data_IF_361918536013
#
_entry.id   IF_361918536013
#
_cell.length_a   1.000
_cell.length_b   1.000
_cell.length_c   1.000
_cell.angle_alpha   90.00
_cell.angle_beta   90.00
_cell.angle_gamma   90.00
#
_symmetry.space_group_name_H-M   'P 1'
#
loop_
_entity.id
_entity.type
_entity.pdbx_description
1 polymer ?
#
# COMPACT_ATOMS: atom_id res chain seq x y z
N UNK A 1 36.26 7.80 -5.94
CA UNK A 1 35.34 8.24 -7.16
C UNK A 1 34.52 6.81 -7.17
N UNK A 2 33.22 6.06 -6.61
CA UNK A 2 33.23 5.07 -7.15
C UNK A 2 31.17 5.23 -7.28
N UNK A 3 31.53 5.41 -8.61
CA UNK A 3 29.71 5.42 -9.08
C UNK A 3 28.93 4.05 -8.77
N UNK A 4 28.21 3.76 -7.21
CA UNK A 4 27.35 2.46 -7.04
C UNK A 4 26.15 2.39 -7.78
N UNK A 5 25.62 2.22 -8.78
CA UNK A 5 24.67 1.63 -9.83
C UNK A 5 23.59 1.82 -9.26
N UNK A 6 22.60 2.45 -8.09
CA UNK A 6 21.17 2.71 -7.80
C UNK A 6 20.64 2.07 -8.99
N UNK A 7 19.83 0.49 -8.68
CA UNK A 7 18.96 0.35 -9.43
C UNK A 7 17.81 0.71 -9.68
N UNK A 8 17.97 0.73 -10.78
CA UNK A 8 16.30 1.65 -11.92
C UNK A 8 14.90 1.32 -11.28
N UNK A 9 15.08 0.07 -10.45
CA UNK A 9 13.74 0.00 -9.11
C UNK A 9 13.49 0.66 -8.35
N UNK A 10 14.33 1.33 -7.42
CA UNK A 10 14.20 2.35 -5.96
C UNK A 10 13.59 3.69 -6.45
N UNK A 11 14.29 4.05 -7.49
CA UNK A 11 13.45 5.65 -7.92
C UNK A 11 12.13 5.65 -7.93
N UNK A 12 11.58 4.40 -8.55
CA UNK A 12 10.22 3.82 -9.22
C UNK A 12 9.45 3.85 -7.96
N UNK A 13 10.14 2.86 -7.35
CA UNK A 13 9.38 2.67 -5.45
C UNK A 13 8.95 3.95 -4.74
N UNK A 14 10.22 4.99 -4.72
CA UNK A 14 10.01 5.92 -3.95
C UNK A 14 8.85 6.72 -4.36
N UNK A 15 8.31 6.87 -6.04
CA UNK A 15 7.60 7.68 -6.59
C UNK A 15 6.33 7.22 -6.28
N UNK A 16 6.18 5.94 -6.98
CA UNK A 16 4.79 5.56 -6.40
C UNK A 16 4.27 5.31 -5.10
N UNK A 17 4.83 5.44 -4.07
CA UNK A 17 4.61 5.34 -2.28
C UNK A 17 3.99 7.22 -1.89
N UNK A 18 4.20 8.41 -3.15
CA UNK A 18 4.19 9.23 -2.95
C UNK A 18 3.26 9.40 -3.67
N UNK A 19 2.68 8.85 -5.00
CA UNK A 19 1.73 8.88 -5.63
C UNK A 19 0.00 8.45 -5.14
N UNK A 20 0.39 7.47 -4.16
CA UNK A 20 -0.35 6.50 -3.61
C UNK A 20 -1.17 7.12 -2.27
N UNK A 21 0.09 8.07 -1.56
CA UNK A 21 -0.24 8.95 -0.23
C UNK A 21 -1.23 9.82 -0.58
N UNK A 22 -0.55 10.66 -1.70
CA UNK A 22 -0.77 11.75 -2.16
C UNK A 22 -2.23 11.62 -2.87
N UNK A 23 -2.82 10.57 -3.05
CA UNK A 23 -4.26 10.50 -3.45
C UNK A 23 -5.59 11.29 -3.02
N UNK A 24 -5.96 11.80 -4.05
CA UNK A 24 -6.87 12.97 -3.83
C UNK A 24 -8.63 11.71 -3.50
N UNK A 25 -9.20 12.63 -3.22
CA UNK A 25 -10.89 12.07 -3.16
C UNK A 25 -10.71 12.28 -4.69
N UNK A 26 -11.78 10.75 -4.98
CA UNK A 26 -12.02 10.76 -6.58
C UNK A 26 -11.56 10.26 -7.26
N UNK A 27 -10.00 10.17 -6.95
CA UNK A 27 -8.95 9.45 -7.68
C UNK A 27 -9.21 7.95 -7.80
N UNK A 28 -9.15 7.66 -9.13
CA UNK A 28 -9.15 6.51 -9.41
C UNK A 28 -7.21 6.11 -10.15
N UNK A 29 -6.72 5.05 -9.14
CA UNK A 29 -5.16 4.56 -9.53
C UNK A 29 -5.44 3.20 -9.87
N UNK A 30 -4.87 2.80 -11.24
CA UNK A 30 -4.66 1.36 -11.20
C UNK A 30 -3.43 0.94 -10.92
N UNK A 31 -2.69 0.23 -9.83
CA UNK A 31 -1.42 -0.09 -10.42
C UNK A 31 -1.44 -1.57 -10.48
N UNK A 32 -0.38 -1.87 -11.94
CA UNK A 32 0.14 -2.91 -11.93
C UNK A 32 1.21 -3.82 -11.49
N UNK A 33 0.90 -5.18 -10.47
CA UNK A 33 1.98 -5.30 -9.83
C UNK A 33 2.14 -7.19 -10.24
N UNK A 34 3.62 -7.03 -10.32
CA UNK A 34 3.92 -8.99 -10.57
C UNK A 34 4.77 -9.21 -9.06
N UNK A 35 4.93 -8.91 -8.47
CA UNK A 35 5.53 -9.21 -6.95
C UNK A 35 4.33 -8.65 -5.83
N UNK A 36 4.44 -9.59 -4.77
CA UNK A 36 3.72 -9.38 -3.24
C UNK A 36 4.11 -8.72 -2.89
N UNK A 37 5.03 -8.77 -2.80
CA UNK A 37 5.96 -7.23 -2.01
C UNK A 37 5.78 -5.56 -2.43
N UNK A 38 5.72 -6.36 -3.47
CA UNK A 38 5.53 -4.60 -3.90
C UNK A 38 3.46 -4.14 -3.73
N UNK A 39 3.11 -5.13 -3.94
CA UNK A 39 1.45 -5.09 -3.41
C UNK A 39 1.16 -4.50 -2.34
N UNK A 40 2.20 -5.65 -1.47
CA UNK A 40 2.00 -5.48 -0.07
C UNK A 40 2.20 -3.75 0.18
N UNK A 41 2.99 -3.21 0.16
CA UNK A 41 3.77 -2.20 0.26
C UNK A 41 3.17 -0.76 -0.12
N UNK A 42 2.20 -1.05 -1.31
CA UNK A 42 1.29 -0.16 -1.56
C UNK A 42 0.18 0.08 -0.90
N UNK A 43 -0.08 -1.11 -0.73
CA UNK A 43 -1.48 -1.37 -0.16
C UNK A 43 -1.16 -0.48 1.09
N UNK A 44 -0.30 -0.96 1.96
CA UNK A 44 -0.07 -0.41 3.55
C UNK A 44 0.20 0.96 3.61
N UNK A 45 1.07 1.17 2.62
CA UNK A 45 0.87 3.12 2.52
C UNK A 45 -0.48 3.86 2.06
N UNK A 46 -1.08 3.47 1.08
CA UNK A 46 -2.22 3.74 0.57
C UNK A 46 -3.15 3.99 2.20
N UNK A 47 -3.14 2.67 2.92
CA UNK A 47 -3.86 2.33 3.79
C UNK A 47 -3.69 3.11 5.39
N UNK A 48 -2.22 3.57 5.02
CA UNK A 48 -1.91 4.32 6.59
C UNK A 48 -2.27 5.86 6.15
N UNK A 49 -2.02 6.61 4.89
CA UNK A 49 -1.98 7.85 4.62
C UNK A 49 -3.54 7.93 4.69
N UNK A 50 -4.17 7.06 4.11
CA UNK A 50 -6.36 7.63 4.61
C UNK A 50 -6.12 7.29 6.12
N UNK A 51 -5.89 6.48 6.49
CA UNK A 51 -6.14 6.21 8.03
C UNK A 51 -5.42 7.52 8.98
N UNK A 52 -4.13 7.91 8.56
CA UNK A 52 -3.82 9.38 9.16
C UNK A 52 -4.82 10.42 9.01
N UNK A 53 -4.97 10.80 7.82
CA UNK A 53 -6.23 11.55 7.44
C UNK A 53 -7.39 11.15 7.83
N UNK A 54 -7.75 10.52 8.76
CA UNK A 54 -9.08 10.10 9.34
C UNK A 54 -10.11 9.51 8.58
N UNK A 55 -9.24 9.18 6.81
CA UNK A 55 -10.61 8.43 6.30
C UNK A 55 -10.92 7.04 6.49
N UNK A 56 -11.76 6.53 6.23
CA UNK A 56 -12.29 4.86 6.00
C UNK A 56 -11.58 4.12 4.76
N UNK A 57 -10.97 3.04 4.19
CA UNK A 57 -10.61 2.79 3.93
C UNK A 57 -11.54 1.15 3.63
N UNK A 58 -11.64 0.36 2.52
CA UNK A 58 -12.76 -0.56 2.04
C UNK A 58 -11.78 -1.55 1.56
N UNK A 59 -10.75 -2.70 1.90
CA UNK A 59 -9.88 -3.47 0.85
C UNK A 59 -10.94 -4.85 0.78
N UNK A 60 -10.39 -5.14 -0.50
CA UNK A 60 -11.24 -6.62 -1.17
C UNK A 60 -9.91 -7.43 -1.34
N UNK A 61 -9.35 -8.16 -0.36
CA UNK A 61 -8.10 -8.84 -0.70
C UNK A 61 -8.85 -10.53 -1.13
N UNK A 62 -7.91 -11.09 -1.94
CA UNK A 62 -8.26 -12.92 -1.41
C UNK A 62 -7.50 -12.84 -0.03
N UNK A 63 -7.80 -14.55 0.59
CA UNK A 63 -7.13 -14.70 1.76
C UNK A 63 -5.89 -14.69 2.10
N UNK A 64 -4.94 -15.08 0.91
CA UNK A 64 -3.83 -15.25 0.62
C UNK A 64 -3.23 -13.55 1.19
N UNK A 65 -3.14 -12.57 -0.06
CA UNK A 65 -2.93 -11.44 0.18
C UNK A 65 -3.27 -10.35 1.33
N UNK A 66 -4.50 -11.11 2.03
CA UNK A 66 -4.65 -10.51 3.19
C UNK A 66 -4.23 -11.04 4.52
N UNK A 67 -3.71 -12.62 4.50
CA UNK A 67 -2.47 -12.50 5.18
C UNK A 67 -1.07 -12.07 5.28
N UNK A 68 -0.69 -11.75 4.41
CA UNK A 68 0.49 -11.07 4.08
C UNK A 68 0.10 -9.28 4.11
N UNK A 69 -1.29 -8.99 4.14
CA UNK A 69 -1.18 -7.38 4.31
C UNK A 69 -1.51 -7.60 5.82
N UNK A 70 -2.16 -8.26 6.80
CA UNK A 70 -2.87 -7.99 7.94
C UNK A 70 -1.84 -7.66 8.92
N UNK A 71 -0.68 -8.30 8.93
CA UNK A 71 0.23 -8.11 10.14
C UNK A 71 0.93 -6.58 9.98
N UNK A 72 1.08 -6.11 8.50
CA UNK A 72 1.83 -4.99 8.58
C UNK A 72 0.49 -3.81 8.74
N UNK A 73 -0.50 -3.88 8.54
CA UNK A 73 -1.51 -3.21 8.91
C UNK A 73 -1.84 -2.88 10.48
N UNK A 74 -1.12 -4.16 10.98
CA UNK A 74 -1.53 -3.91 12.81
C UNK A 74 -0.88 -2.89 13.13
N UNK A 75 0.74 -3.21 12.42
CA UNK A 75 1.54 -2.48 12.67
C UNK A 75 1.61 -1.08 12.68
N UNK A 76 0.61 -0.64 11.97
CA UNK A 76 0.26 0.63 11.30
C UNK A 76 -1.04 1.13 12.31
N UNK A 77 -1.04 0.19 13.11
CA UNK A 77 -2.25 0.91 13.91
C UNK A 77 -3.52 0.34 13.54
N UNK A 78 -3.43 -0.17 12.62
CA UNK A 78 -5.27 -0.10 11.48
C UNK A 78 -5.86 -1.87 12.66
N UNK A 79 -6.60 -1.31 13.55
CA UNK A 79 -7.93 -2.59 14.04
C UNK A 79 -8.49 -3.08 13.26
N UNK A 80 -8.53 -4.44 12.53
CA UNK A 80 -9.38 -5.04 12.08
C UNK A 80 -10.97 -4.80 12.02
N UNK A 81 -11.41 -4.03 13.12
CA UNK A 81 -12.73 -3.72 13.08
C UNK A 81 -13.17 -3.20 12.37
N UNK A 82 -12.33 -2.33 11.65
CA UNK A 82 -13.23 -1.55 10.40
C UNK A 82 -13.33 -2.15 9.12
N UNK A 83 -14.47 -2.62 8.82
CA UNK A 83 -15.20 -3.42 7.69
C UNK A 83 -14.12 -4.05 6.42
N UNK A 84 -12.99 -4.78 6.65
CA UNK A 84 -12.39 -5.27 5.34
C UNK A 84 -13.84 -6.54 5.28
N UNK A 85 -13.66 -6.39 3.70
CA UNK A 85 -14.59 -7.02 2.76
C UNK A 85 -14.03 -8.32 2.44
N UNK A 86 -13.79 -9.86 2.61
CA UNK A 86 -12.77 -10.96 2.22
C UNK A 86 -13.91 -11.84 1.35
N UNK A 87 -13.65 -11.71 0.02
CA UNK A 87 -14.45 -12.80 -0.69
C UNK A 87 -13.78 -14.15 -0.62
#
# INVERSE_FOLDING_TARGET
MTRSGKSKNETSLETWDRVVADAAPCDHIVQLYQDQDFLNRAVCRFAGAALANGEGIILVPTLTHWNAIRPRLEAEGVDGRRRVVIN
#
